data_IF_667746727537
#
_entry.id   IF_667746727537
#
_cell.length_a   1.000
_cell.length_b   1.000
_cell.length_c   1.000
_cell.angle_alpha   90.00
_cell.angle_beta   90.00
_cell.angle_gamma   90.00
#
_symmetry.space_group_name_H-M   'P 1'
#
loop_
_entity.id
_entity.type
_entity.pdbx_description
1 polymer ?
#
# COMPACT_ATOMS: atom_id res chain seq x y z
N UNK A 1 -22.67 -13.00 80.79
CA UNK A 1 -23.27 -12.20 79.80
C UNK A 1 -21.88 -12.19 78.33
N UNK A 2 -22.88 -12.95 77.64
CA UNK A 2 -21.81 -13.11 76.50
C UNK A 2 -22.16 -12.18 74.96
N UNK A 3 -21.47 -11.44 74.71
CA UNK A 3 -21.82 -10.26 73.70
C UNK A 3 -21.48 -10.99 72.29
N UNK A 4 -22.29 -11.14 71.44
CA UNK A 4 -22.28 -11.99 69.90
C UNK A 4 -21.56 -10.93 69.19
N UNK A 5 -20.36 -10.94 68.42
CA UNK A 5 -20.30 -9.97 66.98
C UNK A 5 -21.09 -10.13 66.31
N UNK A 6 -21.51 -9.19 65.49
CA UNK A 6 -22.32 -8.91 64.24
C UNK A 6 -21.93 -9.09 63.12
N UNK A 7 -22.26 -9.76 61.99
CA UNK A 7 -21.39 -9.99 60.80
C UNK A 7 -21.28 -8.66 59.94
N UNK A 8 -20.26 -8.59 58.96
CA UNK A 8 -19.88 -7.89 58.04
C UNK A 8 -19.67 -8.48 56.94
N UNK A 9 -20.85 -8.20 56.08
CA UNK A 9 -20.57 -9.25 54.66
C UNK A 9 -20.47 -8.35 53.89
N UNK A 10 -18.70 -8.67 53.49
CA UNK A 10 -18.11 -8.22 52.30
C UNK A 10 -18.94 -8.61 51.20
N UNK A 11 -19.98 -7.57 49.90
CA UNK A 11 -19.97 -8.03 49.34
C UNK A 11 -19.18 -7.58 48.02
N UNK A 12 -18.59 -8.51 47.31
CA UNK A 12 -17.44 -8.27 46.01
C UNK A 12 -18.53 -8.34 45.00
N UNK A 13 -18.55 -7.39 44.63
CA UNK A 13 -18.99 -6.45 43.12
C UNK A 13 -18.11 -7.02 42.36
N UNK A 14 -18.46 -8.53 41.30
CA UNK A 14 -17.24 -8.84 40.25
C UNK A 14 -17.99 -7.71 38.90
N UNK A 15 -17.48 -6.95 38.89
CA UNK A 15 -17.35 -5.72 37.67
C UNK A 15 -16.77 -7.00 36.73
N UNK A 16 -17.80 -7.44 35.89
CA UNK A 16 -18.08 -8.11 34.96
C UNK A 16 -17.56 -7.04 33.79
N UNK A 17 -16.27 -7.15 33.53
CA UNK A 17 -15.55 -6.34 32.01
C UNK A 17 -16.31 -7.26 31.19
N UNK A 18 -17.03 -6.47 30.00
CA UNK A 18 -17.74 -6.96 28.75
C UNK A 18 -16.28 -7.69 28.36
N UNK A 19 -16.59 -9.00 27.80
CA UNK A 19 -15.16 -9.56 27.17
C UNK A 19 -15.24 -8.77 25.72
N UNK A 20 -14.22 -8.31 25.02
CA UNK A 20 -13.78 -7.15 24.00
C UNK A 20 -13.97 -8.55 23.35
N UNK A 21 -15.30 -8.11 22.65
CA UNK A 21 -15.92 -9.28 21.59
C UNK A 21 -14.58 -8.95 20.13
N UNK A 22 -14.18 -10.87 20.12
CA UNK A 22 -13.33 -10.78 19.20
C UNK A 22 -14.14 -10.87 17.99
N UNK A 23 -13.79 -9.39 17.04
CA UNK A 23 -14.40 -9.65 15.37
C UNK A 23 -13.63 -11.38 15.25
N UNK A 24 -14.64 -11.98 15.11
CA UNK A 24 -14.31 -13.09 14.71
C UNK A 24 -14.12 -13.14 12.62
N UNK A 25 -13.06 -13.17 12.54
CA UNK A 25 -12.91 -12.74 11.22
C UNK A 25 -13.53 -13.92 10.05
N UNK A 26 -14.23 -13.82 9.48
CA UNK A 26 -14.81 -14.54 8.24
C UNK A 26 -13.67 -15.59 7.70
N UNK A 27 -14.19 -16.53 6.81
CA UNK A 27 -12.96 -17.62 5.96
C UNK A 27 -12.08 -16.62 5.54
N UNK A 28 -10.36 -16.57 5.21
CA UNK A 28 -9.37 -16.08 4.39
C UNK A 28 -9.96 -15.97 3.39
N UNK A 29 -10.62 -14.57 3.09
CA UNK A 29 -10.37 -14.02 1.59
C UNK A 29 -9.17 -14.43 1.06
N UNK A 30 -9.12 -15.25 0.34
CA UNK A 30 -7.97 -15.08 -0.76
C UNK A 30 -7.69 -14.10 -1.36
N UNK A 31 -6.93 -12.88 -0.69
CA UNK A 31 -6.79 -11.75 -0.85
C UNK A 31 -5.22 -11.07 -0.92
N UNK A 32 -4.47 -11.81 -1.87
CA UNK A 32 -2.83 -12.78 -1.31
C UNK A 32 -1.69 -12.05 -2.90
N UNK A 33 -0.56 -11.88 -1.93
CA UNK A 33 0.31 -11.42 -3.00
C UNK A 33 0.26 -12.42 -4.21
N UNK A 34 0.79 -12.29 -5.38
CA UNK A 34 0.63 -13.40 -6.25
C UNK A 34 2.28 -13.73 -6.53
N UNK A 35 3.01 -14.64 -5.89
CA UNK A 35 4.19 -15.35 -6.28
C UNK A 35 4.93 -14.82 -7.27
N UNK A 36 5.95 -13.75 -7.54
CA UNK A 36 6.99 -13.95 -8.22
C UNK A 36 6.61 -12.59 -8.46
N UNK A 37 5.31 -12.05 -8.60
CA UNK A 37 5.05 -10.43 -9.28
C UNK A 37 5.59 -9.30 -8.04
N UNK A 38 6.90 -8.55 -8.65
CA UNK A 38 7.29 -7.81 -7.95
C UNK A 38 7.82 -6.14 -8.67
N UNK A 39 7.96 -5.21 -7.85
CA UNK A 39 8.71 -4.19 -8.39
C UNK A 39 10.22 -4.53 -9.30
N UNK A 40 10.57 -3.81 -9.86
CA UNK A 40 11.99 -4.27 -10.41
C UNK A 40 12.75 -3.52 -8.84
N UNK A 41 14.35 -4.59 -9.05
CA UNK A 41 14.43 -4.68 -7.59
C UNK A 41 15.03 -3.04 -7.05
N UNK A 42 15.42 -1.92 -8.22
CA UNK A 42 15.67 -0.99 -8.09
C UNK A 42 14.09 0.41 -8.29
N UNK A 43 13.50 -0.65 -8.94
CA UNK A 43 11.82 0.46 -9.55
C UNK A 43 11.98 1.27 -7.85
N UNK A 44 10.73 2.11 -8.83
CA UNK A 44 10.04 2.89 -8.06
C UNK A 44 10.90 4.03 -7.05
N UNK A 45 10.73 4.05 -5.90
CA UNK A 45 11.96 4.51 -4.65
C UNK A 45 12.42 3.31 -3.79
N UNK A 46 12.75 2.23 -4.18
CA UNK A 46 13.56 0.75 -3.38
C UNK A 46 14.67 1.55 -3.46
N UNK A 47 16.28 1.88 -4.44
CA UNK A 47 17.11 2.64 -4.42
C UNK A 47 17.15 3.74 -2.56
N UNK A 48 16.42 4.41 -2.96
CA UNK A 48 16.40 5.58 -1.93
C UNK A 48 15.46 5.12 -0.64
N UNK A 49 14.86 4.11 -0.24
CA UNK A 49 14.36 3.78 0.72
C UNK A 49 15.08 2.65 1.17
N UNK A 50 15.99 2.26 0.46
CA UNK A 50 17.22 1.29 1.09
C UNK A 50 18.27 2.44 1.64
N UNK A 51 18.79 3.20 1.19
CA UNK A 51 19.60 4.49 1.50
C UNK A 51 19.30 5.05 2.70
N UNK A 52 17.62 5.27 2.99
CA UNK A 52 17.09 5.30 4.45
C UNK A 52 17.37 4.83 5.40
N UNK A 53 16.96 3.34 4.96
CA UNK A 53 16.39 2.02 5.69
C UNK A 53 18.20 1.57 6.26
N UNK A 54 19.01 1.79 5.67
CA UNK A 54 20.62 1.49 5.95
C UNK A 54 20.98 2.30 6.70
N UNK A 55 20.72 3.90 6.82
CA UNK A 55 21.32 4.56 7.47
C UNK A 55 20.21 4.71 8.88
N UNK A 56 19.13 4.52 9.33
CA UNK A 56 18.22 4.12 10.34
C UNK A 56 18.76 2.84 10.98
N UNK A 57 19.44 2.17 10.22
CA UNK A 57 19.50 0.25 11.12
C UNK A 57 21.03 1.12 11.79
N UNK A 58 22.05 1.55 11.01
CA UNK A 58 23.32 2.31 11.55
C UNK A 58 22.78 3.55 13.03
N UNK A 59 22.00 4.05 12.79
CA UNK A 59 21.28 5.01 14.01
C UNK A 59 20.98 3.90 15.24
N UNK A 60 20.09 3.45 14.95
CA UNK A 60 19.50 2.24 16.01
C UNK A 60 20.70 1.48 16.74
N UNK A 61 21.40 0.90 15.65
CA UNK A 61 22.47 0.41 16.37
C UNK A 61 23.47 1.01 17.32
N UNK A 62 23.42 2.18 17.26
CA UNK A 62 24.44 3.56 18.31
C UNK A 62 23.31 3.84 19.31
N UNK A 63 21.94 3.35 19.19
CA UNK A 63 20.96 4.23 20.52
C UNK A 63 21.14 5.48 19.59
N UNK A 64 21.15 6.21 18.36
CA UNK A 64 21.09 7.78 18.54
C UNK A 64 19.67 8.09 18.11
N UNK A 65 18.86 7.76 19.04
CA UNK A 65 17.13 8.14 18.57
C UNK A 65 16.77 9.57 18.57
N UNK A 66 17.73 10.88 18.70
CA UNK A 66 17.63 12.09 18.16
C UNK A 66 17.84 12.10 16.80
N UNK A 67 18.94 11.57 16.11
CA UNK A 67 18.98 11.75 14.46
C UNK A 67 17.66 10.54 13.87
N UNK A 68 17.72 9.70 14.63
CA UNK A 68 16.78 9.00 13.74
C UNK A 68 15.22 9.14 13.93
N UNK A 69 14.90 10.35 14.61
CA UNK A 69 13.64 10.99 14.83
C UNK A 69 13.56 12.54 14.43
N UNK A 70 14.95 12.81 13.80
CA UNK A 70 15.40 14.51 13.31
C UNK A 70 14.18 14.98 12.31
N UNK A 71 14.04 13.75 11.34
CA UNK A 71 12.64 14.25 10.39
C UNK A 71 11.47 14.83 10.49
N UNK A 72 11.00 14.17 11.85
CA UNK A 72 9.79 14.50 12.24
C UNK A 72 9.66 15.88 13.50
N UNK A 73 11.02 15.85 14.36
CA UNK A 73 11.28 16.90 14.93
C UNK A 73 10.98 18.31 14.26
N UNK A 74 11.87 18.12 12.66
CA UNK A 74 11.46 19.29 11.93
C UNK A 74 10.24 19.68 11.44
N UNK A 75 9.23 19.18 12.04
CA UNK A 75 7.51 19.64 11.45
C UNK A 75 7.45 19.23 10.54
N UNK A 76 7.71 18.00 9.89
CA UNK A 76 7.64 17.73 8.42
C UNK A 76 8.39 18.25 7.13
N UNK A 77 8.29 19.33 7.57
CA UNK A 77 9.03 20.32 6.74
C UNK A 77 10.70 20.01 6.40
N UNK A 78 11.00 18.82 5.72
CA UNK A 78 12.72 18.69 5.47
C UNK A 78 11.74 19.43 3.62
N UNK A 79 12.78 20.39 3.52
CA UNK A 79 12.22 21.61 1.88
C UNK A 79 12.05 20.29 0.66
N UNK A 80 10.86 20.34 0.01
CA UNK A 80 10.51 19.32 -1.17
C UNK A 80 11.40 19.80 -1.81
N UNK A 81 12.67 19.23 -1.66
CA UNK A 81 13.63 19.23 -2.60
C UNK A 81 13.23 18.75 -4.13
N UNK A 82 13.33 19.56 -5.22
CA UNK A 82 13.29 19.00 -6.50
C UNK A 82 15.12 19.09 -6.64
N UNK A 83 15.67 17.95 -6.23
CA UNK A 83 17.02 17.36 -7.01
C UNK A 83 17.55 17.04 -5.80
N UNK A 84 18.33 15.64 -6.18
CA UNK A 84 19.68 14.69 -5.76
C UNK A 84 19.83 15.10 -4.29
N UNK A 85 20.42 13.98 -4.17
CA UNK A 85 20.27 13.55 -2.60
C UNK A 85 21.45 14.29 -1.51
N UNK A 86 21.09 14.60 -0.79
CA UNK A 86 21.14 15.13 0.13
C UNK A 86 21.69 14.32 1.18
N UNK A 87 23.13 14.14 2.09
CA UNK A 87 23.68 13.23 3.31
C UNK A 87 23.41 12.68 4.36
N UNK A 88 22.87 11.63 3.78
CA UNK A 88 21.71 10.50 4.78
C UNK A 88 20.53 11.41 5.61
N UNK A 89 19.52 10.95 4.33
CA UNK A 89 18.04 11.22 4.44
C UNK A 89 17.86 10.22 5.31
N UNK A 90 17.03 10.46 6.52
CA UNK A 90 16.68 9.16 7.23
C UNK A 90 15.53 9.05 7.59
N UNK A 91 14.42 9.47 6.03
CA UNK A 91 12.94 9.21 6.23
C UNK A 91 13.12 9.19 4.91
N UNK A 92 12.02 8.99 4.59
CA UNK A 92 11.24 8.61 2.80
C UNK A 92 10.74 9.86 3.24
N UNK A 93 11.08 11.15 2.37
CA UNK A 93 10.06 11.72 1.95
C UNK A 93 9.92 12.54 0.32
N UNK A 94 9.37 13.40 0.19
CA UNK A 94 8.73 14.13 -1.12
C UNK A 94 7.92 13.92 -1.78
N UNK A 95 7.55 13.97 -2.96
CA UNK A 95 6.14 14.13 -3.54
C UNK A 95 6.50 12.91 -4.52
N UNK A 96 5.98 12.07 -4.01
CA UNK A 96 5.75 10.59 -5.37
C UNK A 96 4.60 11.25 -6.44
N UNK A 97 4.76 11.24 -8.05
CA UNK A 97 4.17 11.57 -8.62
C UNK A 97 3.44 10.15 -9.42
N UNK A 98 2.42 9.56 -9.38
CA UNK A 98 1.99 8.83 -10.31
C UNK A 98 0.31 9.20 -11.36
N UNK A 99 0.92 8.87 -12.46
CA UNK A 99 -0.42 8.44 -14.13
C UNK A 99 -1.32 7.47 -13.39
N UNK A 100 -2.13 7.85 -13.19
CA UNK A 100 -3.54 6.59 -13.11
C UNK A 100 -3.54 6.49 -14.51
N UNK A 101 -3.51 5.31 -15.44
CA UNK A 101 -4.62 4.80 -16.57
C UNK A 101 -5.48 4.12 -16.77
N UNK A 102 -6.27 4.76 -17.14
CA UNK A 102 -7.94 3.82 -17.14
C UNK A 102 -7.72 3.20 -18.44
N UNK A 103 -7.80 2.20 -18.43
CA UNK A 103 -7.93 1.36 -19.69
C UNK A 103 -9.53 0.42 -19.97
N UNK A 104 -10.22 0.25 -21.11
CA UNK A 104 -11.74 -0.10 -21.15
C UNK A 104 -11.12 -1.26 -22.56
N UNK A 105 -11.47 -2.22 -22.31
CA UNK A 105 -11.73 -4.02 -23.02
C UNK A 105 -12.36 -3.42 -24.09
N UNK A 106 -12.27 -4.15 -25.59
CA UNK A 106 -13.48 -4.02 -26.71
C UNK A 106 -14.63 -3.84 -26.03
N UNK A 107 -14.91 -4.63 -25.37
CA UNK A 107 -16.50 -5.19 -24.72
C UNK A 107 -16.68 -4.39 -23.44
N UNK A 108 -16.14 -3.55 -23.43
CA UNK A 108 -16.44 -2.76 -21.80
C UNK A 108 -17.80 -2.12 -22.19
N UNK A 109 -19.20 -2.13 -21.74
CA UNK A 109 -20.05 -1.80 -21.57
C UNK A 109 -19.74 0.08 -20.85
N UNK A 110 -20.38 0.75 -22.00
CA UNK A 110 -20.34 2.51 -21.22
C UNK A 110 -20.93 2.58 -20.19
N UNK A 111 -22.37 1.64 -19.31
CA UNK A 111 -22.42 1.42 -17.90
C UNK A 111 -21.74 1.73 -16.95
N UNK A 112 -20.22 0.75 -17.35
CA UNK A 112 -18.88 0.38 -16.92
C UNK A 112 -17.65 1.39 -16.21
N UNK A 113 -18.36 2.84 -17.27
CA UNK A 113 -17.16 3.71 -17.04
C UNK A 113 -17.46 4.82 -16.34
N UNK A 114 -16.75 5.18 -15.95
CA UNK A 114 -16.36 6.36 -15.11
C UNK A 114 -15.37 7.36 -15.02
N UNK A 115 -15.47 8.57 -15.43
CA UNK A 115 -14.87 9.98 -15.60
C UNK A 115 -13.56 10.44 -15.04
N UNK A 116 -12.75 10.64 -15.75
CA UNK A 116 -11.11 10.70 -14.91
C UNK A 116 -11.15 11.34 -13.91
N UNK A 117 -11.60 12.55 -13.74
CA UNK A 117 -12.12 13.18 -12.56
C UNK A 117 -12.51 12.67 -11.50
N UNK A 118 -13.36 11.93 -11.53
CA UNK A 118 -13.67 11.10 -10.02
C UNK A 118 -12.73 9.95 -9.65
N UNK A 119 -11.36 9.38 -10.40
CA UNK A 119 -10.31 8.67 -9.89
C UNK A 119 -9.78 9.67 -9.94
N UNK A 120 -9.48 10.55 -10.08
CA UNK A 120 -8.06 11.88 -8.95
C UNK A 120 -9.36 12.19 -8.12
N UNK A 121 -10.84 12.56 -7.76
CA UNK A 121 -11.14 12.51 -6.31
C UNK A 121 -10.82 11.78 -5.45
N UNK A 122 -10.48 10.25 -5.81
CA UNK A 122 -10.38 9.26 -4.91
C UNK A 122 -8.62 8.91 -4.80
N UNK A 123 -7.55 9.45 -5.92
CA UNK A 123 -6.67 8.56 -5.72
C UNK A 123 -5.76 10.09 -5.00
N UNK A 124 -5.99 11.44 -6.05
CA UNK A 124 -5.32 12.27 -5.77
C UNK A 124 -5.69 13.84 -5.08
N UNK A 125 -7.05 14.07 -4.97
CA UNK A 125 -7.28 14.60 -3.63
C UNK A 125 -7.00 15.12 -2.24
N UNK A 126 -6.64 16.45 -2.13
CA UNK A 126 -6.03 16.34 -0.49
C UNK A 126 -6.82 15.81 0.64
N UNK A 127 -7.92 16.10 -0.05
CA UNK A 127 -9.68 15.77 1.14
C UNK A 127 -10.24 14.81 0.52
N UNK A 128 -11.10 13.73 1.13
CA UNK A 128 -12.62 13.20 0.27
C UNK A 128 -13.47 14.02 0.20
N UNK A 129 -13.39 14.14 -1.13
CA UNK A 129 -14.40 15.56 -1.87
C UNK A 129 -15.18 14.68 -3.42
N UNK A 130 -16.25 15.29 -3.64
CA UNK A 130 -16.59 14.67 -5.17
C UNK A 130 -16.87 13.58 -5.28
N UNK A 131 -16.30 12.35 -5.73
CA UNK A 131 -16.89 11.19 -6.02
C UNK A 131 -15.75 10.00 -4.93
N UNK A 132 -15.19 11.07 -3.92
CA UNK A 132 -14.84 10.32 -2.57
C UNK A 132 -15.47 10.91 -1.59
N UNK A 133 -16.63 11.83 -1.48
CA UNK A 133 -17.00 12.25 -0.49
C UNK A 133 -18.17 10.98 0.55
N UNK A 134 -17.54 11.32 1.69
CA UNK A 134 -17.78 10.05 2.56
C UNK A 134 -16.77 9.53 3.14
N UNK A 135 -15.71 9.03 1.98
CA UNK A 135 -14.62 8.08 2.25
C UNK A 135 -14.30 8.87 3.30
N UNK A 136 -13.27 8.18 4.16
CA UNK A 136 -12.18 8.28 5.24
C UNK A 136 -11.11 9.26 4.65
N UNK A 137 -10.62 8.41 3.83
CA UNK A 137 -9.33 8.94 3.02
C UNK A 137 -9.10 9.01 1.20
N UNK A 138 -8.68 9.92 0.90
CA UNK A 138 -8.10 9.40 -0.61
C UNK A 138 -6.74 8.58 -0.78
N UNK A 139 -6.43 8.61 -1.79
CA UNK A 139 -5.14 7.47 -1.67
C UNK A 139 -4.01 8.98 -0.74
N UNK A 140 -3.92 9.86 -1.42
CA UNK A 140 -2.95 11.20 -1.33
C UNK A 140 -3.43 11.67 0.08
N UNK A 141 -4.14 11.69 0.78
CA UNK A 141 -4.58 12.00 2.48
C UNK A 141 -4.20 11.05 3.11
N UNK A 142 -4.43 9.66 2.54
CA UNK A 142 -3.73 8.48 3.55
C UNK A 142 -2.25 8.70 3.18
N UNK A 143 -1.00 8.14 2.30
CA UNK A 143 -0.06 8.59 2.72
C UNK A 143 0.82 10.00 3.73
N UNK A 144 -0.36 11.36 2.98
CA UNK A 144 0.06 12.32 3.81
C UNK A 144 0.04 12.14 5.21
N UNK A 145 -1.13 11.49 5.89
CA UNK A 145 -1.36 11.22 7.06
C UNK A 145 -0.57 10.29 7.66
N UNK A 146 -0.39 8.94 7.31
CA UNK A 146 0.52 8.09 7.28
C UNK A 146 2.31 8.14 8.03
N UNK A 147 2.37 9.50 6.94
CA UNK A 147 4.02 10.06 7.00
C UNK A 147 4.59 11.32 7.58
N UNK A 148 3.38 11.68 8.44
CA UNK A 148 3.58 13.00 8.73
C UNK A 148 3.66 13.91 8.14
N UNK A 149 3.36 13.76 6.74
CA UNK A 149 3.56 15.01 5.95
C UNK A 149 4.82 15.11 5.31
N UNK A 150 5.80 14.28 5.48
CA UNK A 150 6.87 13.48 4.82
C UNK A 150 6.69 13.43 3.59
N UNK A 151 5.57 12.43 2.67
CA UNK A 151 5.49 12.44 1.88
C UNK A 151 4.13 12.80 0.88
N UNK A 152 4.02 13.31 0.29
CA UNK A 152 3.05 13.75 -0.68
C UNK A 152 2.71 13.27 -1.53
N UNK A 153 1.67 12.36 -1.97
CA UNK A 153 1.12 11.70 -3.22
C UNK A 153 0.82 12.52 -4.82
N UNK A 154 0.96 12.82 -5.53
CA UNK A 154 0.22 13.40 -6.37
C UNK A 154 -0.26 12.55 -8.13
N UNK A 155 -0.72 13.03 -8.58
CA UNK A 155 -0.97 12.53 -9.70
C UNK A 155 -2.10 13.02 -10.49
N UNK A 156 -2.41 12.19 -11.83
CA UNK A 156 -3.83 12.92 -12.88
C UNK A 156 -4.18 11.68 -13.74
N UNK A 157 -5.21 11.36 -13.45
CA UNK A 157 -5.92 10.07 -14.31
C UNK A 157 -6.18 10.32 -15.77
N UNK A 158 -4.99 9.37 -17.05
CA UNK A 158 -5.57 9.68 -18.47
C UNK A 158 -6.59 8.05 -18.66
N UNK A 159 -7.17 8.73 -19.93
CA UNK A 159 -8.30 7.73 -20.58
C UNK A 159 -9.64 8.04 -20.87
N UNK A 160 -10.25 6.80 -21.18
CA UNK A 160 -9.73 5.89 -21.69
C UNK A 160 -9.08 5.16 -22.61
N UNK A 161 -7.97 4.36 -22.43
CA UNK A 161 -7.64 3.74 -23.28
C UNK A 161 -8.00 2.78 -23.73
N UNK A 162 -8.50 3.05 -24.92
CA UNK A 162 -9.39 1.69 -25.81
C UNK A 162 -8.32 0.73 -26.66
N UNK A 163 -8.56 -0.40 -25.07
CA UNK A 163 -7.97 -1.68 -26.15
C UNK A 163 -8.41 -2.42 -26.96
N UNK A 164 -7.56 -3.22 -27.97
CA UNK A 164 -8.12 -3.67 -29.60
C UNK A 164 -8.90 -5.03 -29.40
N UNK A 165 -9.05 -5.39 -27.78
CA UNK A 165 -9.70 -6.63 -27.78
C UNK A 165 -10.44 -7.13 -26.65
N UNK A 166 -11.23 -8.01 -26.42
CA UNK A 166 -12.35 -8.49 -25.58
C UNK A 166 -11.21 -8.65 -24.44
N UNK A 167 -11.84 -8.44 -23.13
CA UNK A 167 -11.78 -9.13 -22.00
C UNK A 167 -10.59 -10.06 -21.79
N UNK A 168 -11.10 -11.03 -22.60
CA UNK A 168 -10.71 -12.57 -22.27
C UNK A 168 -9.23 -12.38 -23.02
N UNK A 169 -9.03 -11.91 -24.08
CA UNK A 169 -7.50 -11.72 -24.83
C UNK A 169 -6.77 -11.94 -23.57
N UNK A 170 -6.98 -10.81 -22.57
CA UNK A 170 -5.57 -10.18 -21.95
C UNK A 170 -5.82 -10.86 -20.51
N UNK A 171 -7.15 -11.32 -19.63
CA UNK A 171 -7.04 -12.54 -18.80
C UNK A 171 -6.84 -13.62 -18.74
N UNK A 172 -6.46 -13.65 -20.41
CA UNK A 172 -6.32 -15.73 -20.68
C UNK A 172 -7.77 -16.64 -20.64
N UNK A 173 -7.62 -17.71 -21.29
CA UNK A 173 -8.61 -18.63 -21.56
C UNK A 173 -8.88 -19.63 -20.67
N UNK A 174 -9.60 -19.43 -19.59
CA UNK A 174 -9.88 -20.08 -18.33
C UNK A 174 -9.92 -21.87 -18.94
N UNK A 175 -9.21 -22.25 -18.16
CA UNK A 175 -9.28 -23.47 -18.48
C UNK A 175 -7.60 -24.14 -19.20
N UNK A 176 -6.83 -23.09 -19.52
CA UNK A 176 -5.36 -23.49 -20.34
C UNK A 176 -4.76 -23.01 -18.99
N UNK A 177 -4.87 -21.96 -17.77
CA UNK A 177 -4.11 -22.13 -16.67
C UNK A 177 -4.28 -23.00 -15.34
N UNK A 178 -3.36 -22.73 -14.59
CA UNK A 178 -3.04 -23.80 -13.66
C UNK A 178 -2.61 -22.79 -12.42
N UNK A 179 -2.91 -23.18 -10.99
CA UNK A 179 -2.06 -22.60 -10.10
C UNK A 179 -2.78 -21.22 -9.30
N UNK A 180 -3.99 -21.21 -9.84
CA UNK A 180 -5.01 -20.30 -9.15
C UNK A 180 -5.19 -20.63 -7.72
N UNK A 181 -4.92 -19.45 -6.52
CA UNK A 181 -4.90 -20.10 -4.96
C UNK A 181 -6.78 -20.73 -4.78
N UNK A 182 -8.09 -20.12 -5.74
CA UNK A 182 -8.94 -20.69 -5.46
C UNK A 182 -9.37 -21.80 -6.10
N UNK A 183 -8.08 -22.77 -6.59
CA UNK A 183 -8.41 -24.18 -7.31
C UNK A 183 -9.25 -24.26 -8.90
N UNK A 184 -9.31 -23.31 -9.16
CA UNK A 184 -10.32 -22.63 -10.66
C UNK A 184 -8.98 -22.86 -12.11
N UNK A 185 -9.35 -23.14 -12.88
CA UNK A 185 -8.61 -22.99 -14.33
C UNK A 185 -8.32 -21.36 -14.64
N UNK A 186 -9.12 -20.04 -13.99
CA UNK A 186 -9.21 -18.49 -14.66
C UNK A 186 -7.40 -18.94 -14.54
N UNK A 187 -7.10 -17.65 -15.47
CA UNK A 187 -6.01 -17.19 -15.32
C UNK A 187 -5.90 -15.33 -14.97
N UNK A 188 -6.81 -15.18 -15.20
CA UNK A 188 -6.53 -13.44 -14.41
C UNK A 188 -5.51 -12.77 -14.93
N UNK A 189 -5.11 -12.67 -16.28
CA UNK A 189 -3.65 -12.28 -16.57
C UNK A 189 -2.67 -12.64 -16.08
N UNK A 190 -2.38 -14.01 -14.99
CA UNK A 190 -1.01 -14.28 -13.56
C UNK A 190 -0.78 -15.49 -14.16
N UNK A 191 -1.86 -16.78 -14.09
CA UNK A 191 -1.88 -17.78 -13.86
C UNK A 191 -0.76 -18.81 -14.95
N UNK A 192 -0.18 -18.20 -16.15
CA UNK A 192 0.23 -18.67 -17.16
C UNK A 192 1.30 -17.47 -17.70
N UNK A 193 2.31 -17.88 -18.54
CA UNK A 193 3.30 -17.18 -18.98
C UNK A 193 2.30 -16.00 -20.11
N UNK A 194 1.59 -16.97 -20.38
CA UNK A 194 0.77 -16.92 -21.79
C UNK A 194 0.29 -15.62 -21.64
N UNK A 195 -1.05 -15.75 -20.28
CA UNK A 195 -2.04 -14.99 -19.70
C UNK A 195 -0.95 -13.46 -19.26
N UNK A 196 0.01 -13.61 -18.35
CA UNK A 196 1.29 -12.68 -18.55
C UNK A 196 1.36 -11.56 -19.52
N UNK A 197 1.98 -12.67 -20.38
CA UNK A 197 2.10 -11.74 -22.26
C UNK A 197 1.24 -10.77 -22.47
N UNK A 198 0.09 -11.24 -22.37
CA UNK A 198 -0.90 -11.28 -22.73
C UNK A 198 -1.68 -9.59 -22.33
N UNK A 199 -1.73 -9.82 -21.01
CA UNK A 199 -1.94 -8.33 -19.96
C UNK A 199 -1.10 -7.26 -20.06
N UNK A 200 0.22 -8.26 -20.54
CA UNK A 200 1.02 -6.86 -20.59
C UNK A 200 1.11 -5.82 -21.51
N UNK A 201 0.70 -7.02 -22.51
CA UNK A 201 0.54 -6.26 -24.02
C UNK A 201 -0.49 -5.39 -24.23
N UNK A 202 -1.97 -5.73 -23.05
CA UNK A 202 -2.97 -4.91 -22.91
C UNK A 202 -2.53 -3.09 -22.31
N UNK A 203 -1.50 -3.69 -21.22
CA UNK A 203 -0.75 -2.29 -20.27
C UNK A 203 -0.04 -1.51 -21.72
N UNK A 204 0.72 -1.89 -22.47
CA UNK A 204 1.70 -1.49 -23.49
C UNK A 204 0.95 -0.97 -23.95
N UNK A 205 -0.47 -1.46 -24.56
CA UNK A 205 -1.48 -0.94 -25.92
C UNK A 205 -2.12 0.56 -24.97
N UNK A 206 -2.27 0.29 -23.96
CA UNK A 206 -2.88 1.69 -23.25
C UNK A 206 -2.07 2.53 -22.96
N UNK A 207 -0.65 2.65 -22.45
CA UNK A 207 0.43 3.16 -22.68
C UNK A 207 0.32 4.02 -24.48
N UNK A 208 0.32 3.25 -25.40
CA UNK A 208 0.65 4.21 -27.05
C UNK A 208 -0.50 4.77 -26.71
N UNK A 209 -1.84 4.84 -26.49
CA UNK A 209 -3.10 5.22 -26.38
C UNK A 209 -3.11 6.29 -25.89
N UNK A 210 -2.15 6.73 -24.49
CA UNK A 210 -2.51 7.96 -23.68
C UNK A 210 -0.96 8.82 -24.20
N UNK A 211 -0.10 7.73 -24.58
CA UNK A 211 1.70 8.48 -24.56
C UNK A 211 1.19 9.66 -24.89
N UNK A 212 0.92 10.66 -26.07
CA UNK A 212 1.23 11.52 -26.36
C UNK A 212 0.20 12.65 -25.65
N UNK A 213 -0.68 12.10 -24.71
CA UNK A 213 -1.47 12.94 -23.63
C UNK A 213 -0.86 13.08 -22.32
N UNK A 214 0.00 12.64 -22.01
CA UNK A 214 1.14 12.63 -20.79
C UNK A 214 2.08 13.49 -20.93
N UNK A 215 2.56 14.21 -20.03
CA UNK A 215 3.94 14.98 -19.86
C UNK A 215 4.43 13.74 -18.91
N UNK A 216 4.85 12.78 -19.45
CA UNK A 216 6.04 11.93 -18.80
C UNK A 216 7.16 12.32 -17.97
N UNK A 217 7.72 13.41 -18.46
CA UNK A 217 8.51 14.04 -17.22
C UNK A 217 9.10 14.14 -16.19
N UNK A 218 6.89 14.45 -15.83
CA UNK A 218 6.78 14.82 -14.29
C UNK A 218 7.01 13.77 -13.60
N UNK A 219 7.02 12.18 -14.15
CA UNK A 219 6.87 10.96 -13.74
C UNK A 219 8.08 10.36 -12.88
N UNK A 220 9.16 11.16 -13.55
CA UNK A 220 10.64 10.94 -13.23
C UNK A 220 11.36 11.33 -11.88
N UNK A 221 10.99 11.04 -10.71
CA UNK A 221 11.30 12.20 -9.91
C UNK A 221 12.88 11.38 -9.11
N UNK A 222 13.27 10.47 -9.72
CA UNK A 222 14.42 10.14 -8.78
C UNK A 222 15.63 10.60 -10.55
N UNK A 223 15.32 10.89 -11.59
CA UNK A 223 15.46 11.78 -12.58
C UNK A 223 16.42 9.72 -13.51
N UNK A 224 16.33 8.94 -12.85
CA UNK A 224 16.82 7.29 -13.24
C UNK A 224 16.51 6.83 -14.73
N UNK A 225 15.45 7.85 -15.22
CA UNK A 225 14.98 7.18 -16.57
C UNK A 225 13.85 6.59 -17.38
N UNK A 226 13.26 6.29 -15.60
CA UNK A 226 11.85 5.57 -15.30
C UNK A 226 10.87 6.81 -14.74
N UNK A 227 9.55 6.13 -15.27
CA UNK A 227 8.23 6.68 -14.43
C UNK A 227 8.54 5.74 -13.19
N UNK A 228 8.41 6.38 -12.09
CA UNK A 228 8.29 5.90 -10.58
C UNK A 228 7.67 4.76 -10.58
N UNK A 229 6.31 5.56 -10.70
CA UNK A 229 5.33 4.14 -10.79
C UNK A 229 3.74 4.76 -11.84
N UNK A 230 3.49 3.36 -12.04
CA UNK A 230 2.39 3.90 -13.03
C UNK A 230 0.90 2.94 -12.42
N UNK A 231 -0.04 3.56 -12.65
CA UNK A 231 -1.67 2.58 -11.86
C UNK A 231 -2.24 2.57 -12.81
N UNK A 232 -2.61 1.42 -13.16
CA UNK A 232 -3.44 0.68 -14.44
C UNK A 232 -4.39 0.16 -13.49
N UNK A 233 -5.95 1.17 -14.17
CA UNK A 233 -7.37 0.53 -13.74
C UNK A 233 -8.28 0.23 -14.51
N UNK A 234 -8.55 -1.30 -14.66
CA UNK A 234 -9.51 -1.76 -15.74
C UNK A 234 -10.71 -1.83 -14.80
N UNK A 235 -11.75 -1.69 -16.07
CA UNK A 235 -13.16 -1.40 -15.67
C UNK A 235 -14.00 -2.66 -15.02
N UNK A 236 -13.50 -3.78 -14.81
CA UNK A 236 -14.08 -4.62 -14.55
C UNK A 236 -14.26 -5.40 -13.10
N UNK A 237 -14.77 -6.11 -12.67
CA UNK A 237 -14.44 -6.81 -10.99
C UNK A 237 -12.91 -7.07 -10.50
N UNK A 238 -12.54 -6.74 -9.46
CA UNK A 238 -11.05 -7.77 -9.31
C UNK A 238 -11.06 -8.98 -8.78
N UNK A 239 -10.28 -9.75 -10.05
CA UNK A 239 -10.03 -11.14 -10.39
C UNK A 239 -9.85 -11.74 -8.59
N UNK A 240 -9.33 -10.93 -7.63
CA UNK A 240 -9.62 -11.29 -6.25
C UNK A 240 -10.91 -11.65 -5.87
N UNK A 241 -11.36 -11.52 -5.98
CA UNK A 241 -12.52 -11.71 -5.67
C UNK A 241 -13.28 -12.81 -5.14
N UNK A 242 -13.47 -13.79 -5.56
CA UNK A 242 -13.38 -15.12 -5.36
C UNK A 242 -14.71 -15.37 -5.68
N UNK A 243 -15.12 -16.48 -5.50
CA UNK A 243 -14.58 -17.88 -6.27
C UNK A 243 -14.94 -18.08 -7.58
N UNK A 244 -14.40 -19.29 -8.19
CA UNK A 244 -15.50 -20.10 -9.39
C UNK A 244 -15.87 -19.80 -10.66
N UNK A 245 -15.41 -19.30 -11.70
CA UNK A 245 -15.47 -18.80 -12.65
C UNK A 245 -14.95 -16.51 -12.86
N UNK A 246 -14.65 -16.04 -12.03
CA UNK A 246 -14.22 -14.84 -11.98
C UNK A 246 -12.79 -15.06 -12.78
N UNK A 247 -13.00 -14.50 -14.06
CA UNK A 247 -11.24 -14.92 -14.59
C UNK A 247 -11.52 -13.27 -15.01
N UNK A 248 -12.09 -11.92 -14.17
CA UNK A 248 -11.32 -10.93 -14.69
C UNK A 248 -9.48 -10.60 -14.50
N UNK A 249 -8.71 -9.42 -14.62
CA UNK A 249 -7.82 -8.95 -14.32
C UNK A 249 -7.79 -9.08 -12.94
N UNK A 250 -6.70 -9.94 -12.24
CA UNK A 250 -6.75 -9.76 -10.30
C UNK A 250 -5.69 -8.38 -10.31
N UNK A 251 -5.68 -7.64 -9.21
CA UNK A 251 -4.74 -6.61 -9.47
C UNK A 251 -3.65 -6.95 -8.30
N UNK A 252 -2.30 -6.54 -9.00
CA UNK A 252 -1.16 -6.92 -8.58
C UNK A 252 0.00 -5.52 -9.00
N UNK A 253 0.77 -5.69 -8.50
CA UNK A 253 2.14 -4.94 -8.47
C UNK A 253 3.18 -5.87 -9.72
N UNK A 254 3.57 -5.10 -10.61
CA UNK A 254 4.81 -6.16 -11.23
C UNK A 254 5.73 -4.65 -11.71
N UNK A 255 6.27 -5.21 -13.01
CA UNK A 255 7.09 -4.47 -13.60
C UNK A 255 6.88 -4.95 -15.72
N UNK A 256 6.82 -4.39 -16.36
CA UNK A 256 6.49 -4.23 -17.80
C UNK A 256 8.04 -5.32 -18.12
N UNK A 257 8.34 -6.58 -18.72
CA UNK A 257 9.02 -7.69 -19.46
C UNK A 257 9.60 -6.84 -20.29
N UNK A 258 9.16 -6.15 -21.19
CA UNK A 258 9.85 -5.28 -22.00
C UNK A 258 9.11 -3.57 -21.56
N UNK A 259 10.13 -2.61 -20.94
CA UNK A 259 9.91 -1.47 -20.45
C UNK A 259 9.47 -0.78 -22.00
N UNK A 260 8.05 0.42 -21.96
CA UNK A 260 7.36 1.18 -22.62
C UNK A 260 8.40 2.46 -23.01
N UNK A 261 9.13 2.73 -23.64
CA UNK A 261 9.51 3.96 -24.00
C UNK A 261 8.85 5.01 -24.78
N UNK A 262 8.36 6.25 -24.11
CA UNK A 262 7.47 6.72 -24.25
C UNK A 262 8.04 8.06 -25.42
N UNK A 263 7.07 9.02 -25.62
CA UNK A 263 7.57 10.07 -26.74
C UNK A 263 8.40 11.06 -25.72
N UNK A 264 8.48 11.16 -24.42
CA UNK A 264 8.79 11.94 -23.47
C UNK A 264 10.84 11.87 -23.61
N UNK A 265 11.63 13.15 -23.67
CA UNK A 265 12.54 13.05 -23.20
C UNK A 265 13.21 14.25 -22.23
N UNK A 266 13.89 13.62 -20.86
CA UNK A 266 14.00 14.77 -19.63
C UNK A 266 14.98 15.49 -20.26
N UNK A 267 15.46 16.12 -19.30
CA UNK A 267 16.46 17.47 -19.12
C UNK A 267 17.97 16.91 -19.98
N UNK A 268 18.21 15.84 -19.54
CA UNK A 268 19.37 15.01 -19.83
C UNK A 268 19.15 14.42 -20.83
N UNK A 269 18.24 14.24 -21.65
CA UNK A 269 18.39 13.93 -23.23
C UNK A 269 18.24 12.38 -23.20
N UNK A 270 17.34 11.99 -21.70
CA UNK A 270 17.37 10.35 -21.90
C UNK A 270 15.71 10.45 -22.07
N UNK A 271 15.73 9.27 -22.90
CA UNK A 271 13.99 8.75 -23.49
C UNK A 271 13.84 8.09 -21.92
N UNK A 272 12.12 9.28 -21.66
CA UNK A 272 11.84 8.29 -20.63
C UNK A 272 10.73 6.77 -20.07
N UNK A 273 10.95 5.48 -19.82
CA UNK A 273 10.52 4.51 -19.81
C UNK A 273 9.16 4.41 -18.97
N UNK A 274 8.16 3.29 -18.63
CA UNK A 274 7.65 2.67 -18.11
C UNK A 274 7.53 1.23 -18.02
N UNK A 275 7.99 1.15 -16.95
CA UNK A 275 8.32 -0.16 -16.26
C UNK A 275 7.60 -0.44 -15.21
N UNK A 276 7.73 -0.25 -13.89
CA UNK A 276 7.32 -0.93 -12.76
C UNK A 276 5.60 0.29 -12.79
N UNK A 277 4.90 -0.88 -12.46
CA UNK A 277 3.12 -0.94 -12.68
C UNK A 277 1.93 -1.61 -11.34
N UNK A 278 1.20 -1.04 -11.04
CA UNK A 278 0.36 -1.65 -10.09
C UNK A 278 -0.77 -1.42 -11.02
N UNK A 279 -1.50 -2.90 -11.01
CA UNK A 279 -2.69 -3.16 -11.68
C UNK A 279 -3.86 -2.92 -10.90
N UNK A 280 -5.27 -2.49 -10.98
CA UNK A 280 -6.38 -2.29 -9.91
C UNK A 280 -7.34 -2.51 -11.01
N UNK A 281 -8.43 -3.19 -10.47
CA UNK A 281 -9.60 -2.87 -10.62
C UNK A 281 -9.85 -1.34 -10.57
N UNK A 282 -10.57 -0.64 -11.17
CA UNK A 282 -11.50 0.68 -11.11
C UNK A 282 -12.75 0.96 -10.02
N UNK A 283 -13.31 -0.68 -10.01
CA UNK A 283 -14.12 -0.55 -9.17
C UNK A 283 -14.10 -1.44 -7.73
N UNK A 284 -14.56 -1.34 -6.78
CA UNK A 284 -14.60 -2.25 -5.95
C UNK A 284 -15.36 -1.66 -4.74
N UNK A 285 -16.10 -0.77 -4.44
CA UNK A 285 -16.61 -0.45 -3.37
C UNK A 285 -15.98 -0.15 -1.84
N UNK A 286 -16.93 -0.35 -1.02
CA UNK A 286 -17.02 -0.34 0.38
C UNK A 286 -16.59 -1.88 0.95
N UNK A 287 -16.70 -2.66 0.24
CA UNK A 287 -16.69 -4.52 0.53
C UNK A 287 -15.34 -4.71 -0.36
N UNK A 288 -14.55 -4.05 -1.32
CA UNK A 288 -13.46 -3.95 -2.13
C UNK A 288 -13.85 -4.99 -3.56
N UNK A 289 -15.50 -5.31 -3.53
CA UNK A 289 -16.25 -6.04 -4.75
C UNK A 289 -17.09 -5.91 -4.91
N UNK A 290 -17.69 -4.86 -5.40
CA UNK A 290 -18.80 -3.81 -6.03
C UNK A 290 -18.36 -2.84 -7.37
N UNK A 291 -18.91 -3.54 -7.95
CA UNK A 291 -18.65 -2.95 -9.51
C UNK A 291 -19.53 -1.71 -10.14
N UNK A 292 -20.49 -1.47 -8.87
CA UNK A 292 -21.35 -0.11 -8.54
C UNK A 292 -20.49 1.18 -8.31
N UNK A 293 -19.47 0.81 -7.37
CA UNK A 293 -18.53 1.73 -6.95
C UNK A 293 -17.29 2.04 -7.18
N UNK A 294 -16.95 3.12 -7.57
CA UNK A 294 -15.31 3.32 -7.29
C UNK A 294 -14.19 2.64 -6.84
N UNK A 295 -13.44 1.85 -7.09
CA UNK A 295 -12.26 1.24 -6.09
C UNK A 295 -11.90 1.81 -5.00
N UNK A 296 -11.60 0.88 -3.73
CA UNK A 296 -11.04 1.41 -2.40
C UNK A 296 -9.77 1.93 -2.52
N UNK A 297 -9.42 2.78 -1.52
CA UNK A 297 -7.65 2.68 -1.96
C UNK A 297 -6.74 2.53 -1.31
N UNK A 298 -7.65 1.38 -0.54
CA UNK A 298 -6.57 0.13 0.47
C UNK A 298 -5.88 -0.85 -0.20
N UNK A 299 -5.39 -1.53 -1.64
CA UNK A 299 -4.97 -2.04 -2.43
C UNK A 299 -3.53 -1.72 -3.23
N UNK A 300 -3.96 -0.16 -3.89
CA UNK A 300 -3.08 0.85 -4.30
C UNK A 300 -2.53 1.48 -3.47
N UNK A 301 -3.18 1.66 -1.83
CA UNK A 301 -1.95 1.74 -0.79
C UNK A 301 -0.94 0.87 -0.17
N UNK A 302 -1.13 -0.65 -0.54
CA UNK A 302 -0.28 -1.43 -0.01
C UNK A 302 0.66 -1.61 -1.14
N UNK A 303 0.16 -1.74 -2.68
CA UNK A 303 1.26 -1.49 -3.68
C UNK A 303 2.12 -0.76 -3.45
N UNK A 304 1.85 0.40 -2.92
CA UNK A 304 2.20 1.74 -3.54
C UNK A 304 3.39 1.02 -1.59
N UNK A 305 3.41 0.67 -0.42
CA UNK A 305 4.08 0.20 0.12
C UNK A 305 5.80 -0.36 -0.46
N UNK A 306 5.39 -1.61 -1.19
CA UNK A 306 6.42 -1.79 -1.96
C UNK A 306 7.06 -1.42 -2.72
N UNK A 307 6.67 -0.28 -3.65
CA UNK A 307 7.51 0.79 -3.71
C UNK A 307 8.57 1.22 -3.09
N UNK A 308 8.49 1.21 -1.83
CA UNK A 308 9.20 1.98 -0.78
C UNK A 308 10.06 0.52 -0.69
N UNK A 309 10.21 -0.74 -0.98
CA UNK A 309 10.41 -2.27 -0.64
C UNK A 309 10.59 -2.47 0.46
N UNK A 310 9.21 -2.05 1.15
CA UNK A 310 8.58 -2.54 2.52
C UNK A 310 8.10 -4.21 1.57
N UNK A 311 8.49 -5.73 2.38
CA UNK A 311 7.91 -6.48 2.39
C UNK A 311 6.77 -6.95 2.56
N UNK A 312 5.67 -7.72 2.08
CA UNK A 312 4.56 -8.45 3.19
C UNK A 312 4.97 -8.97 3.83
N UNK A 313 3.89 -8.63 5.08
CA UNK A 313 4.03 -9.31 6.14
C UNK A 313 2.82 -9.88 6.77
N UNK A 314 2.12 -10.57 5.63
CA UNK A 314 0.88 -11.49 6.22
C UNK A 314 2.32 -12.79 5.78
N UNK A 315 1.64 -14.20 5.79
CA UNK A 315 2.25 -14.86 5.83
C UNK A 315 1.85 -15.74 3.99
N UNK A 316 2.76 -15.19 3.36
CA UNK A 316 2.94 -15.83 1.83
C UNK A 316 2.56 -17.11 1.62
N UNK A 317 2.75 -18.06 2.79
CA UNK A 317 3.00 -19.71 2.66
C UNK A 317 1.47 -19.92 3.04
N UNK A 318 0.50 -19.49 3.79
CA UNK A 318 -0.85 -19.74 4.19
C UNK A 318 -0.61 -20.38 5.79
N UNK A 319 0.16 -20.59 6.38
CA UNK A 319 0.14 -21.15 7.40
C UNK A 319 -0.38 -20.35 8.55
N UNK A 320 -0.53 -18.90 8.39
CA UNK A 320 -0.86 -18.32 9.22
C UNK A 320 -1.59 -16.81 8.70
N UNK A 321 -2.23 -15.71 9.59
CA UNK A 321 -2.05 -14.85 9.11
C UNK A 321 -0.91 -13.40 9.00
N UNK A 322 0.18 -14.08 9.52
CA UNK A 322 1.45 -12.89 9.57
C UNK A 322 0.87 -12.05 10.75
N UNK A 323 1.38 -10.69 10.66
CA UNK A 323 0.30 -9.36 10.92
C UNK A 323 -0.98 -9.52 10.85
N UNK A 324 -1.80 -9.95 10.09
CA UNK A 324 -2.53 -9.70 9.28
C UNK A 324 -3.25 -8.16 9.58
N UNK A 325 -4.52 -8.15 9.61
CA UNK A 325 -5.41 -7.07 9.82
C UNK A 325 -4.61 -5.34 10.03
N UNK A 326 -3.74 -6.07 10.71
CA UNK A 326 -2.84 -4.89 12.24
C UNK A 326 -1.94 -3.97 11.19
N UNK A 327 -1.80 -4.30 10.02
CA UNK A 327 -0.82 -3.40 9.11
C UNK A 327 -1.50 -3.50 7.70
N UNK A 328 -1.06 -2.16 7.04
CA UNK A 328 -1.47 -1.61 5.63
C UNK A 328 -0.70 -3.55 4.88
N UNK A 329 0.90 -3.44 5.47
CA UNK A 329 1.98 -3.83 4.76
C UNK A 329 1.22 -5.96 4.69
N UNK A 330 0.12 -6.30 5.73
CA UNK A 330 -0.34 -7.35 6.24
C UNK A 330 -2.04 -7.24 5.47
N UNK A 331 -2.80 -7.58 5.74
CA UNK A 331 -4.50 -7.54 5.20
C UNK A 331 -5.19 -6.61 5.70
N UNK A 332 -4.15 -5.65 6.12
CA UNK A 332 -5.21 -4.70 6.70
C UNK A 332 -5.73 -3.38 5.68
N UNK A 333 -5.36 -4.00 4.02
CA UNK A 333 -5.93 -2.96 3.21
C UNK A 333 -7.45 -3.60 2.89
N UNK A 334 -7.78 -4.82 3.15
CA UNK A 334 -9.21 -5.81 3.26
C UNK A 334 -9.97 -5.38 4.29
N UNK A 335 -9.34 -5.00 5.52
CA UNK A 335 -10.53 -4.44 7.24
C UNK A 335 -11.53 -3.39 6.45
N UNK A 336 -11.30 -2.37 6.17
CA UNK A 336 -12.12 -1.28 5.69
C UNK A 336 -11.37 -0.90 4.50
N UNK A 337 -11.74 -1.10 3.08
CA UNK A 337 -11.31 -0.86 2.39
C UNK A 337 -11.36 1.20 2.05
N UNK A 338 -12.15 1.26 2.75
CA UNK A 338 -12.33 2.88 2.07
C UNK A 338 -10.92 3.36 3.58
N UNK A 339 -11.18 2.90 4.21
CA UNK A 339 -9.88 3.11 5.64
C UNK A 339 -8.90 2.23 6.06
N UNK A 340 -8.07 1.83 5.00
CA UNK A 340 -7.04 0.74 5.57
C UNK A 340 -6.08 0.91 6.62
N UNK A 341 -5.69 -0.11 7.27
CA UNK A 341 -5.25 -0.02 8.90
C UNK A 341 -3.86 0.86 8.55
N UNK A 342 -3.52 1.57 9.37
CA UNK A 342 -2.02 1.98 9.08
C UNK A 342 -0.93 0.96 9.15
N UNK A 343 0.11 1.33 8.38
CA UNK A 343 1.53 0.39 8.37
C UNK A 343 1.69 0.19 9.77
N UNK A 344 2.20 -0.82 10.49
CA UNK A 344 2.80 -1.03 11.59
C UNK A 344 3.99 -0.18 11.82
N UNK A 345 4.68 -0.13 13.50
CA UNK A 345 5.23 0.22 13.84
C UNK A 345 7.01 0.11 13.28
N UNK A 346 6.92 -1.16 12.38
CA UNK A 346 8.64 -1.83 11.77
C UNK A 346 8.61 -0.88 10.63
N UNK A 347 7.22 -0.99 9.83
CA UNK A 347 7.06 -0.37 8.44
C UNK A 347 7.79 0.96 8.57
N UNK A 348 6.27 1.56 9.53
CA UNK A 348 6.70 2.96 9.76
C UNK A 348 8.33 3.18 10.44
N UNK A 349 8.79 2.52 11.22
CA UNK A 349 10.37 2.80 11.45
C UNK A 349 11.11 2.78 10.40
N UNK A 350 10.95 1.43 9.36
CA UNK A 350 11.69 1.35 8.60
C UNK A 350 12.18 2.42 7.27
N UNK A 351 10.38 3.32 7.20
CA UNK A 351 10.24 4.56 6.39
C UNK A 351 11.20 6.22 7.04
N UNK A 352 11.00 5.88 8.08
CA UNK A 352 11.07 7.05 8.66
C UNK A 352 10.15 8.03 8.84
N UNK A 353 8.72 7.32 8.88
CA UNK A 353 7.39 8.00 9.56
C UNK A 353 6.81 7.69 10.82
N UNK A 354 7.54 7.39 11.91
CA UNK A 354 7.41 7.40 13.12
C UNK A 354 8.71 8.03 14.04
N UNK A 355 8.43 8.20 14.98
CA UNK A 355 9.15 8.68 16.43
C UNK A 355 9.48 7.68 16.83
N UNK A 356 10.46 7.03 17.09
CA UNK A 356 10.85 6.32 18.08
C UNK A 356 11.91 6.53 19.55
N UNK A 357 11.26 5.98 20.11
CA UNK A 357 11.45 6.36 21.89
C UNK A 357 11.88 5.27 22.40
N UNK A 358 12.78 5.17 23.00
CA UNK A 358 13.60 4.10 24.16
C UNK A 358 13.02 3.89 25.32
N UNK A 359 12.24 2.88 25.74
CA UNK A 359 11.64 2.36 26.86
C UNK A 359 12.91 1.89 27.73
N UNK A 360 13.06 3.41 29.26
CA UNK A 360 13.80 2.61 30.42
C UNK A 360 13.13 2.08 31.25
N UNK A 361 14.24 0.92 32.12
CA UNK A 361 13.43 0.50 33.48
C UNK A 361 12.99 1.03 34.41
N UNK A 362 11.74 0.67 35.11
CA UNK A 362 11.33 1.76 36.41
C UNK A 362 10.35 2.56 35.46
N UNK A 363 10.20 3.06 34.69
CA UNK A 363 9.33 4.01 34.05
C UNK A 363 8.17 3.58 33.80
N UNK A 364 7.24 4.57 33.70
CA UNK A 364 5.66 4.37 33.58
C UNK A 364 5.38 5.22 32.12
N UNK A 365 4.57 4.23 30.94
CA UNK A 365 4.58 5.29 29.72
C UNK A 365 3.30 5.11 29.36
N UNK A 366 2.78 6.03 28.33
CA UNK A 366 1.45 6.23 28.33
C UNK A 366 1.38 6.37 26.68
N UNK A 367 0.57 5.25 26.29
CA UNK A 367 0.30 5.37 24.48
C UNK A 367 -0.61 5.57 24.05
N UNK A 368 -0.60 6.71 22.94
CA UNK A 368 -1.72 7.67 22.31
C UNK A 368 -2.17 5.87 21.06
N UNK A 369 -3.60 6.83 20.91
CA UNK A 369 -4.02 5.80 19.91
C UNK A 369 -3.05 6.10 18.93
N UNK A 370 -2.56 5.10 18.01
CA UNK A 370 -1.71 4.65 16.48
C UNK A 370 -2.10 5.95 15.81
N UNK A 371 -3.23 6.43 15.36
CA UNK A 371 -3.95 7.27 14.38
C UNK A 371 -3.39 8.69 14.91
N UNK A 372 -2.90 9.09 16.18
CA UNK A 372 -2.82 9.84 16.44
C UNK A 372 -1.61 10.60 17.08
N UNK A 373 -0.57 9.14 17.30
CA UNK A 373 0.20 9.23 18.11
C UNK A 373 1.38 8.50 17.34
N UNK A 374 2.23 9.52 17.02
CA UNK A 374 3.32 9.48 15.68
C UNK A 374 4.92 8.46 16.86
N UNK A 375 4.16 8.13 17.80
CA UNK A 375 5.21 7.22 18.49
C UNK A 375 4.91 5.74 18.73
N UNK A 376 6.28 5.36 18.44
CA UNK A 376 6.57 3.67 18.83
C UNK A 376 7.75 3.81 19.74
N UNK A 377 7.19 2.79 20.59
CA UNK A 377 8.09 2.57 21.72
C UNK A 377 8.93 1.55 21.32
N UNK A 378 10.54 1.65 21.60
CA UNK A 378 11.45 1.17 21.53
C UNK A 378 12.01 -0.01 22.83
N UNK A 379 11.95 -1.33 22.51
CA UNK A 379 12.21 -2.25 23.87
C UNK A 379 13.23 -3.03 23.22
N UNK A 380 14.54 -2.69 23.89
CA UNK A 380 15.76 -3.88 23.73
C UNK A 380 15.58 -5.12 24.41
N UNK A 381 15.94 -6.01 23.83
CA UNK A 381 16.13 -8.01 23.93
C UNK A 381 17.22 -7.50 25.14
N UNK A 382 17.12 -7.84 26.09
CA UNK A 382 17.84 -8.18 27.58
C UNK A 382 18.93 -9.37 26.82
N UNK A 383 20.29 -9.73 27.53
CA UNK A 383 20.74 -10.57 27.15
C UNK A 383 22.25 -10.58 25.65
N UNK A 384 22.35 -11.50 25.76
CA UNK A 384 23.47 -11.27 24.42
C UNK A 384 22.19 -11.82 23.10
N UNK A 385 22.57 -10.75 22.55
CA UNK A 385 21.64 -9.89 21.07
C UNK A 385 23.00 -10.02 19.99
N UNK A 386 23.35 -10.71 19.66
CA UNK A 386 24.07 -10.72 18.51
C UNK A 386 23.45 -9.96 17.16
N UNK A 387 22.36 -10.52 16.86
CA UNK A 387 21.22 -9.76 15.38
C UNK A 387 20.92 -8.36 15.96
N UNK A 388 20.80 -7.86 17.09
CA UNK A 388 20.25 -6.41 17.40
C UNK A 388 18.68 -6.68 17.57
N UNK A 389 17.87 -7.64 17.88
CA UNK A 389 17.07 -7.66 17.60
C UNK A 389 16.04 -6.60 18.56
N UNK A 390 15.07 -6.23 18.57
CA UNK A 390 14.21 -5.53 19.40
C UNK A 390 12.62 -5.26 19.16
N UNK A 391 11.94 -5.17 20.47
CA UNK A 391 10.56 -4.58 20.20
C UNK A 391 10.35 -3.29 20.04
N UNK A 392 9.11 -2.95 18.71
CA UNK A 392 8.93 -1.78 18.39
C UNK A 392 6.99 -1.59 19.29
N UNK A 393 6.66 -1.02 20.21
CA UNK A 393 5.54 -0.89 20.96
C UNK A 393 4.46 0.22 20.65
N UNK A 394 2.98 -0.41 19.86
CA UNK A 394 2.33 0.77 19.65
C UNK A 394 1.32 0.51 20.15
N UNK A 395 0.22 1.41 19.98
CA UNK A 395 -0.96 1.26 20.59
C UNK A 395 -2.32 1.38 19.57
N UNK A 396 -2.88 0.22 19.08
CA UNK A 396 -3.17 -0.03 18.05
C UNK A 396 -5.01 0.20 18.14
N UNK A 397 -5.39 0.87 19.27
CA UNK A 397 -6.73 1.26 19.43
C UNK A 397 -7.16 2.31 18.90
N UNK A 398 -8.15 2.35 17.81
CA UNK A 398 -8.54 3.98 16.82
C UNK A 398 -10.14 2.64 15.90
#
# INVERSE_FOLDING_TARGET
MKVRPSLFLTVVAAVCLPAAGRPQQGPPRVRREIRGFDFRQDGVWRREARTVRNARRRLLGRRNFPALNAPLAAGGSVPLSAGGPVATVVAVSGVLRVPAVLLKFKNTATSETRTTSEFDQVLFASSPTGASAGRPYTYASYYAQLSNGLLGVQGATYGYASLDSNEVTYTGVAGSCRGNPYGTTDCNGLFSGDAIARMQNGLTQALRRVDAQVDWTQYDNNGDGYVDLVAFLQPALDGACGPAGNNHLWSHRYFLLSPYTTHAVNSQGVRIKVADYILESAVGGAEGCDTTQIMPVGTVAHETGHGFGLPDLYDTDGKSEGIGEYSLMGSGNYTSPFSPSRMDAWSLSELGWVTVVPIASGSVYAFGPAPSSDTAFFLPVGGANPRGEYFLLENRQG
#
